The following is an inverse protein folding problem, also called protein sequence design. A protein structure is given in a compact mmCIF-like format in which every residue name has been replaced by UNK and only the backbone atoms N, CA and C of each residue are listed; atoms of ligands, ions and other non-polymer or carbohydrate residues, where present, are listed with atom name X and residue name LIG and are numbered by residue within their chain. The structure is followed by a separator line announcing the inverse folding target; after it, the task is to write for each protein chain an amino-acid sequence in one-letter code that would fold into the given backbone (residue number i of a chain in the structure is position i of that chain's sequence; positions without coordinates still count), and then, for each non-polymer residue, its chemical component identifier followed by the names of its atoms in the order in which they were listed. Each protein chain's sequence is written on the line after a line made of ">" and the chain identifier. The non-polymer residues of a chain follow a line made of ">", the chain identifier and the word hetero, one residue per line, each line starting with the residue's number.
data_IF_781073673771
#
_entry.id   IF_781073673771
#
_cell.length_a   1.000
_cell.length_b   1.000
_cell.length_c   1.000
_cell.angle_alpha   90.00
_cell.angle_beta   90.00
_cell.angle_gamma   90.00
#
_symmetry.space_group_name_H-M   'P 1'
#
loop_
_entity.id
_entity.type
_entity.pdbx_description
1 polymer ?
#
# COMPACT_ATOMS: atom_id res chain seq x y z
N UNK A 1 -15.12 -5.81 -3.35
CA UNK A 1 -13.29 -5.72 -3.50
C UNK A 1 -13.05 -5.65 -2.37
N UNK A 2 -12.14 -6.74 -1.41
CA UNK A 2 -11.13 -6.48 -0.30
C UNK A 2 -10.47 -5.31 -0.06
N UNK A 3 -10.50 -4.51 1.05
CA UNK A 3 -9.72 -3.87 0.76
C UNK A 3 -8.93 -3.99 2.18
N UNK A 4 -7.53 -3.29 2.56
CA UNK A 4 -6.59 -3.63 3.52
C UNK A 4 -6.82 -1.95 3.94
N UNK A 5 -6.84 -1.68 5.75
CA UNK A 5 -6.29 -0.75 6.44
C UNK A 5 -4.81 -0.70 6.24
N UNK A 6 -4.23 0.54 5.60
CA UNK A 6 -3.07 1.54 5.79
C UNK A 6 -2.94 2.21 6.62
N UNK A 7 -2.30 2.08 7.69
CA UNK A 7 -2.34 2.81 9.11
C UNK A 7 -1.45 3.54 9.10
N UNK A 8 -0.99 4.38 7.51
CA UNK A 8 0.09 5.89 7.69
C UNK A 8 -0.55 6.95 8.51
N UNK A 9 0.53 6.94 9.27
CA UNK A 9 0.24 8.47 10.53
C UNK A 9 -0.34 8.34 11.67
N UNK A 10 -0.52 6.94 11.65
CA UNK A 10 -0.91 6.47 13.39
C UNK A 10 0.54 6.35 14.00
N UNK A 11 -0.11 6.16 15.23
CA UNK A 11 0.94 6.22 16.28
C UNK A 11 1.84 4.92 16.59
N UNK A 12 3.20 4.61 16.75
CA UNK A 12 3.50 3.15 17.01
C UNK A 12 3.98 2.98 18.40
N UNK A 13 3.67 4.32 19.35
CA UNK A 13 3.29 3.36 20.93
C UNK A 13 2.44 2.21 20.84
N UNK A 14 3.44 0.80 21.74
CA UNK A 14 2.55 -0.04 21.66
C UNK A 14 0.92 -0.16 21.80
N UNK A 15 0.73 0.41 22.98
CA UNK A 15 -0.59 0.71 23.43
C UNK A 15 -1.52 1.09 22.21
N UNK A 16 -1.16 2.20 21.58
CA UNK A 16 -2.19 2.88 20.52
C UNK A 16 -1.69 1.95 19.57
N UNK A 17 -1.06 1.02 18.65
CA UNK A 17 -0.86 0.07 17.73
C UNK A 17 -1.70 -0.94 18.13
N UNK A 18 -1.97 -2.20 19.42
CA UNK A 18 -2.73 -2.80 19.60
C UNK A 18 -4.40 -2.03 19.61
N UNK A 19 -4.83 -1.32 20.14
CA UNK A 19 -5.76 -0.39 20.18
C UNK A 19 -6.36 -0.11 18.52
N UNK A 20 -5.57 0.44 17.71
CA UNK A 20 -6.02 0.81 16.47
C UNK A 20 -6.13 -0.20 15.57
N UNK A 21 -5.22 -1.58 16.31
CA UNK A 21 -5.15 -2.90 15.73
C UNK A 21 -6.97 -3.52 15.67
N UNK A 22 -7.02 -3.71 16.73
CA UNK A 22 -8.31 -4.13 17.06
C UNK A 22 -9.60 -3.88 16.50
N UNK A 23 -9.46 -2.12 16.57
CA UNK A 23 -10.52 -1.15 16.26
C UNK A 23 -10.85 -1.39 14.71
N UNK A 24 -9.76 -1.75 13.66
CA UNK A 24 -9.94 -2.29 12.43
C UNK A 24 -10.26 -3.59 12.04
N UNK A 25 -9.53 -4.44 12.93
CA UNK A 25 -10.14 -5.76 12.54
C UNK A 25 -12.17 -5.76 13.53
N UNK A 26 -12.43 -5.04 13.66
CA UNK A 26 -14.04 -4.67 14.40
C UNK A 26 -14.49 -3.96 13.42
N UNK A 27 -13.46 -3.13 12.63
CA UNK A 27 -14.83 -3.16 11.51
C UNK A 27 -14.54 -3.68 9.83
N UNK A 28 -13.95 -4.98 10.24
CA UNK A 28 -14.06 -6.08 9.29
C UNK A 28 -12.63 -6.38 8.46
N UNK A 29 -11.82 -5.47 8.66
CA UNK A 29 -10.43 -5.58 7.91
C UNK A 29 -9.65 -6.72 8.42
N UNK A 30 -9.60 -7.54 7.20
CA UNK A 30 -9.08 -9.06 7.16
C UNK A 30 -7.38 -8.73 6.94
N UNK A 31 -6.99 -7.41 6.47
CA UNK A 31 -5.46 -7.11 6.18
C UNK A 31 -5.61 -5.41 6.44
N UNK A 32 -4.51 -5.52 6.75
CA UNK A 32 -3.40 -4.03 7.27
C UNK A 32 -2.21 -3.79 6.98
N UNK A 33 -1.79 -2.74 6.90
CA UNK A 33 -0.72 -2.43 6.36
C UNK A 33 0.51 -1.02 7.51
N UNK A 34 1.44 -1.50 7.44
CA UNK A 34 2.63 -0.67 8.54
C UNK A 34 3.83 -0.46 8.41
N UNK A 35 4.07 0.72 8.94
CA UNK A 35 5.59 1.71 8.19
C UNK A 35 6.29 1.29 9.70
N UNK A 36 7.42 1.04 9.22
CA UNK A 36 8.76 0.91 9.84
C UNK A 36 8.85 2.88 9.93
N UNK A 37 10.08 2.37 10.88
CA UNK A 37 10.52 4.32 11.44
C UNK A 37 12.05 4.33 10.97
N UNK A 38 12.85 2.99 11.36
CA UNK A 38 14.06 2.81 11.53
C UNK A 38 14.47 1.90 10.35
N UNK A 39 15.62 2.85 9.73
CA UNK A 39 16.39 2.25 8.86
C UNK A 39 17.97 2.14 9.02
N UNK A 40 18.84 1.83 8.51
CA UNK A 40 20.45 1.57 8.60
C UNK A 40 20.68 2.20 9.53
N UNK A 41 20.55 3.65 9.37
CA UNK A 41 21.26 4.60 10.57
C UNK A 41 20.88 4.39 11.87
N UNK A 42 19.93 3.64 12.41
CA UNK A 42 19.10 3.35 13.54
C UNK A 42 19.86 2.22 14.40
N UNK A 43 20.37 1.42 13.58
CA UNK A 43 21.73 0.54 14.34
C UNK A 43 20.50 -0.75 14.70
N UNK A 44 21.53 -1.41 16.00
CA UNK A 44 20.39 -2.54 16.54
C UNK A 44 19.70 -2.35 17.47
N UNK A 45 19.57 -1.08 17.77
CA UNK A 45 18.45 -0.35 18.84
C UNK A 45 17.14 -0.14 17.73
N UNK A 46 17.18 0.67 16.35
CA UNK A 46 16.12 0.65 15.20
C UNK A 46 15.76 -0.95 14.93
N UNK A 47 16.29 -1.69 14.40
CA UNK A 47 16.24 -2.77 14.06
C UNK A 47 15.32 -3.71 15.25
N UNK A 48 15.51 -3.68 16.83
CA UNK A 48 14.87 -3.75 17.44
C UNK A 48 13.57 -3.65 17.41
N UNK A 49 13.59 -2.31 17.66
CA UNK A 49 12.14 -1.36 17.49
C UNK A 49 11.16 -2.06 16.33
N UNK A 50 11.73 -1.62 15.37
CA UNK A 50 11.01 -2.44 14.31
C UNK A 50 10.54 -3.45 14.53
N UNK A 51 11.15 -4.61 14.94
CA UNK A 51 10.77 -6.07 15.57
C UNK A 51 9.43 -6.02 16.90
N UNK A 52 9.89 -4.92 17.62
CA UNK A 52 9.00 -4.91 18.43
C UNK A 52 6.99 -4.42 18.30
N UNK A 53 7.82 -3.61 16.39
CA UNK A 53 6.26 -3.12 16.12
C UNK A 53 5.42 -4.03 15.79
N UNK A 54 6.27 -5.08 14.83
CA UNK A 54 5.56 -6.27 14.33
C UNK A 54 4.95 -7.55 15.40
N UNK A 55 5.71 -7.47 16.14
CA UNK A 55 5.41 -7.97 17.30
C UNK A 55 4.26 -7.69 17.82
N UNK A 56 4.13 -6.62 18.33
CA UNK A 56 2.89 -6.22 19.22
C UNK A 56 1.88 -6.09 18.24
N UNK A 57 1.62 -6.01 16.86
CA UNK A 57 0.53 -6.14 15.66
C UNK A 57 0.47 -7.43 15.52
N UNK A 58 1.15 -8.38 15.31
CA UNK A 58 0.59 -9.94 15.27
C UNK A 58 -0.04 -10.31 16.93
N UNK A 59 0.91 -10.03 18.04
CA UNK A 59 -0.01 -10.14 19.41
C UNK A 59 -1.58 -9.87 19.48
N UNK A 60 -1.85 -8.43 18.76
CA UNK A 60 -2.96 -7.63 19.16
C UNK A 60 -3.84 -8.09 17.58
N UNK A 61 -3.70 -9.11 16.38
CA UNK A 61 -4.46 -9.28 15.45
C UNK A 61 -4.46 -10.64 15.26
N UNK A 62 -3.29 -11.59 15.69
CA UNK A 62 -3.02 -12.74 15.44
C UNK A 62 -2.39 -12.84 13.70
N UNK A 63 -2.97 -14.59 13.14
CA UNK A 63 -2.27 -14.51 12.05
C UNK A 63 -3.13 -14.63 10.71
N UNK A 64 -4.69 -14.77 11.25
CA UNK A 64 -5.88 -14.66 10.50
C UNK A 64 -5.94 -12.96 9.47
N UNK A 65 -5.56 -12.14 9.85
CA UNK A 65 -5.05 -11.06 9.21
C UNK A 65 -4.18 -10.80 9.07
N UNK A 66 -3.89 -10.34 7.30
CA UNK A 66 -3.16 -10.45 6.40
C UNK A 66 -2.39 -9.02 7.16
N UNK A 67 -0.64 -9.16 7.02
CA UNK A 67 0.37 -7.94 7.74
C UNK A 67 0.93 -7.65 6.27
N UNK A 68 0.93 -6.43 5.88
CA UNK A 68 2.14 -5.48 5.13
C UNK A 68 2.73 -4.67 6.04
N UNK A 69 4.17 -4.78 5.49
CA UNK A 69 5.19 -3.61 6.17
C UNK A 69 5.75 -3.16 5.07
N UNK A 70 5.51 -1.56 5.72
CA UNK A 70 6.17 -0.54 4.70
C UNK A 70 7.63 0.08 5.14
N UNK A 71 8.53 -0.04 4.25
CA UNK A 71 9.85 0.29 4.86
C UNK A 71 9.92 2.19 3.83
N UNK A 72 8.96 2.25 3.29
CA UNK A 72 9.05 3.78 2.30
C UNK A 72 10.87 3.97 1.97
N UNK A 73 11.16 3.56 1.27
CA UNK A 73 12.22 3.67 0.67
C UNK A 73 14.05 3.63 1.40
N UNK A 74 12.95 3.58 2.98
CA UNK A 74 14.46 4.01 3.68
C UNK A 74 15.40 3.09 4.25
N UNK A 75 15.39 1.99 3.99
CA UNK A 75 16.84 0.60 3.59
C UNK A 75 17.20 0.96 2.91
N UNK A 76 18.15 0.06 3.15
CA UNK A 76 19.40 -0.83 1.89
C UNK A 76 18.81 -2.66 1.74
N UNK A 77 19.73 -2.52 0.81
CA UNK A 77 19.84 -4.67 0.63
C UNK A 77 20.41 -5.36 2.07
N UNK A 78 21.68 -5.19 2.27
CA UNK A 78 21.89 -5.50 3.54
C UNK A 78 21.18 -5.40 4.71
N UNK A 79 20.48 -4.44 4.73
CA UNK A 79 19.61 -4.25 6.10
C UNK A 79 18.29 -4.74 6.10
N UNK A 80 18.24 -4.97 4.38
CA UNK A 80 16.56 -5.62 4.34
C UNK A 80 16.57 -6.87 4.40
N UNK A 81 17.84 -7.64 3.76
CA UNK A 81 18.42 -9.40 4.08
C UNK A 81 18.34 -9.36 5.51
N UNK A 82 19.18 -8.89 5.95
CA UNK A 82 18.95 -9.26 7.80
C UNK A 82 17.88 -8.67 8.19
N UNK A 83 17.13 -7.96 8.17
CA UNK A 83 15.65 -7.89 9.11
C UNK A 83 14.95 -8.80 8.44
N UNK A 84 14.28 -8.83 7.18
CA UNK A 84 13.64 -10.19 6.73
C UNK A 84 13.90 -11.21 7.71
N UNK A 85 14.80 -11.78 7.35
CA UNK A 85 15.36 -13.64 8.12
C UNK A 85 14.62 -12.94 9.78
N UNK A 86 14.44 -12.16 10.25
CA UNK A 86 13.62 -11.66 11.77
C UNK A 86 12.27 -11.95 11.61
N UNK A 87 12.18 -11.15 10.45
CA UNK A 87 10.50 -11.02 9.95
C UNK A 87 9.49 -12.27 9.75
N UNK A 88 10.45 -13.66 8.94
CA UNK A 88 10.02 -14.32 8.54
C UNK A 88 9.09 -15.55 9.16
N UNK A 89 9.39 -15.28 10.66
CA UNK A 89 8.56 -16.14 11.60
C UNK A 89 7.05 -15.09 12.06
N UNK A 90 6.91 -14.17 11.51
CA UNK A 90 5.66 -13.08 11.50
C UNK A 90 5.12 -13.02 10.06
N UNK A 91 5.39 -14.18 9.25
CA UNK A 91 4.35 -14.61 8.24
C UNK A 91 4.07 -13.10 7.59
N UNK A 92 4.86 -12.11 6.77
CA UNK A 92 4.33 -10.83 6.36
C UNK A 92 3.73 -11.16 4.93
N UNK A 93 2.31 -10.59 4.68
CA UNK A 93 2.22 -10.90 3.37
C UNK A 93 3.15 -10.21 2.19
N UNK A 94 3.74 -9.13 2.27
CA UNK A 94 4.69 -8.64 1.52
C UNK A 94 5.50 -7.45 2.55
N UNK A 95 6.79 -7.30 2.56
CA UNK A 95 7.35 -5.61 2.41
C UNK A 95 7.61 -5.19 1.46
N UNK A 96 6.95 -3.69 1.85
CA UNK A 96 6.46 -3.11 0.43
C UNK A 96 7.92 -1.73 0.46
N UNK A 97 8.23 -1.12 -0.70
CA UNK A 97 9.55 -0.32 -0.60
C UNK A 97 10.56 -0.27 -0.42
N UNK A 98 11.45 -1.70 0.02
CA UNK A 98 12.23 -1.50 1.24
C UNK A 98 13.69 -0.22 0.59
N UNK A 99 14.05 0.05 -0.95
CA UNK A 99 14.96 1.04 -1.59
C UNK A 99 14.10 1.76 -1.73
N UNK A 100 14.78 2.80 -2.45
CA UNK A 100 14.60 3.82 -3.26
C UNK A 100 14.09 3.16 -4.87
N UNK A 101 13.10 4.02 -5.34
CA UNK A 101 12.37 3.13 -6.45
C UNK A 101 13.93 3.17 -7.66
N UNK A 102 14.94 4.34 -7.55
CA UNK A 102 15.97 4.17 -9.03
C UNK A 102 17.03 2.82 -8.50
N UNK A 103 16.29 2.31 -7.31
CA UNK A 103 17.31 0.85 -7.52
C UNK A 103 16.63 -0.04 -7.57
N UNK A 104 16.19 -0.48 -8.71
CA UNK A 104 15.47 -1.61 -9.26
C UNK A 104 16.49 -2.72 -9.24
N UNK A 105 17.79 -2.52 -9.67
CA UNK A 105 18.69 -3.70 -9.38
C UNK A 105 18.47 -4.21 -8.09
N UNK A 106 18.33 -3.78 -6.91
CA UNK A 106 18.54 -3.86 -5.75
C UNK A 106 17.29 -4.25 -5.35
N UNK A 107 16.48 -4.23 -5.51
CA UNK A 107 14.62 -4.65 -5.42
C UNK A 107 14.93 -6.19 -5.87
N UNK A 108 15.35 -6.42 -7.41
CA UNK A 108 15.78 -7.86 -7.64
C UNK A 108 16.90 -9.06 -6.49
N UNK A 109 18.18 -8.25 -6.56
CA UNK A 109 19.13 -8.52 -5.48
C UNK A 109 17.83 -9.03 -4.35
N UNK A 110 17.59 -8.13 -3.58
CA UNK A 110 16.71 -8.85 -2.34
C UNK A 110 15.23 -9.67 -2.91
N UNK A 111 14.59 -10.02 -3.55
CA UNK A 111 13.84 -10.98 -4.33
C UNK A 111 14.58 -12.54 -4.24
N UNK A 112 15.65 -11.98 -5.37
CA UNK A 112 16.77 -13.64 -4.67
C UNK A 112 17.28 -13.88 -3.66
N UNK A 113 17.20 -13.52 -2.85
CA UNK A 113 17.81 -13.49 -1.11
C UNK A 113 16.71 -13.79 -0.28
N UNK A 114 15.47 -13.20 -0.19
CA UNK A 114 14.83 -13.43 1.14
C UNK A 114 13.12 -14.33 0.81
N UNK A 115 12.30 -14.51 1.35
CA UNK A 115 11.07 -15.42 1.65
C UNK A 115 9.82 -14.90 1.67
N UNK A 116 9.93 -13.45 2.04
CA UNK A 116 8.88 -12.81 2.01
C UNK A 116 8.86 -11.61 0.69
N UNK A 117 7.65 -11.91 -0.33
CA UNK A 117 7.18 -10.78 -1.37
C UNK A 117 7.44 -9.85 -1.25
N UNK A 118 8.03 -8.87 -2.35
CA UNK A 118 8.45 -7.46 -2.26
C UNK A 118 6.87 -6.79 -3.30
N UNK A 119 7.19 -5.69 -2.50
CA UNK A 119 5.82 -5.14 -3.28
C UNK A 119 6.35 -3.45 -3.21
N UNK A 120 6.01 -2.89 -4.75
CA UNK A 120 6.64 -1.43 -4.54
C UNK A 120 6.03 -1.22 -6.00
N UNK A 121 6.67 0.47 -6.52
CA UNK A 121 6.18 0.94 -8.17
C UNK A 121 5.40 2.18 -7.51
N UNK A 122 4.92 2.32 -6.23
CA UNK A 122 4.26 3.48 -6.06
C UNK A 122 4.99 4.90 -6.95
N UNK A 123 5.67 4.86 -6.89
CA UNK A 123 7.17 5.71 -6.95
C UNK A 123 7.46 5.78 -8.42
N UNK A 124 7.17 4.71 -8.89
CA UNK A 124 7.08 4.40 -10.31
C UNK A 124 6.02 4.92 -11.29
N UNK A 125 6.79 5.51 -12.57
CA UNK A 125 6.03 6.34 -13.42
C UNK A 125 5.39 5.54 -14.59
N UNK A 126 4.46 5.68 -15.35
CA UNK A 126 4.08 5.13 -16.62
C UNK A 126 3.89 3.57 -16.84
N UNK A 127 3.83 2.73 -18.11
CA UNK A 127 4.20 1.57 -18.51
C UNK A 127 5.18 0.97 -18.74
N UNK A 128 6.50 1.68 -18.97
CA UNK A 128 7.83 1.72 -19.32
C UNK A 128 8.50 1.51 -18.12
N UNK A 129 8.07 2.31 -16.45
CA UNK A 129 8.59 1.99 -15.21
C UNK A 129 8.14 0.06 -14.66
N UNK A 130 6.53 -0.27 -15.14
CA UNK A 130 6.31 -0.69 -14.41
C UNK A 130 6.95 -2.10 -15.39
N UNK A 131 7.08 -1.86 -17.16
CA UNK A 131 7.84 -2.88 -17.61
C UNK A 131 9.44 -3.47 -16.87
N UNK A 132 9.88 -2.41 -16.65
CA UNK A 132 11.53 -2.84 -15.90
C UNK A 132 11.49 -3.34 -14.63
N UNK A 133 10.49 -3.06 -14.05
CA UNK A 133 10.05 -3.93 -12.45
C UNK A 133 10.03 -5.54 -12.59
N UNK A 134 9.09 -5.20 -13.75
CA UNK A 134 8.16 -6.73 -13.74
C UNK A 134 9.24 -7.30 -14.67
N UNK A 135 10.55 -7.39 -15.49
CA UNK A 135 11.45 -8.03 -16.39
C UNK A 135 12.65 -8.33 -15.72
N UNK A 136 12.49 -7.68 -14.72
CA UNK A 136 13.88 -8.10 -13.69
C UNK A 136 13.55 -8.85 -12.54
N UNK A 137 12.00 -9.34 -12.18
CA UNK A 137 11.24 -9.27 -11.36
C UNK A 137 11.53 -9.23 -9.80
N UNK A 138 11.67 -7.58 -10.09
CA UNK A 138 11.93 -6.88 -8.86
C UNK A 138 10.91 -6.66 -7.51
N UNK A 139 9.50 -7.17 -8.14
CA UNK A 139 8.37 -6.93 -7.29
C UNK A 139 7.56 -8.28 -7.82
N UNK A 140 6.75 -9.07 -6.58
CA UNK A 140 5.79 -9.70 -6.65
C UNK A 140 4.38 -8.83 -6.55
N UNK A 141 3.92 -7.91 -6.26
CA UNK A 141 3.07 -7.37 -6.15
C UNK A 141 3.25 -5.75 -6.81
N UNK A 142 2.74 -5.41 -8.01
CA UNK A 142 3.08 -3.86 -8.54
C UNK A 142 1.93 -2.69 -7.63
N UNK A 143 2.57 -2.03 -7.73
CA UNK A 143 1.61 -0.90 -6.39
C UNK A 143 1.38 0.35 -7.33
N UNK A 144 1.88 0.91 -8.62
CA UNK A 144 1.91 2.17 -9.18
C UNK A 144 0.51 2.81 -9.31
N UNK A 145 0.47 4.03 -8.77
CA UNK A 145 -0.47 4.83 -8.72
C UNK A 145 -1.27 5.82 -9.24
N UNK A 146 -2.80 5.71 -9.39
CA UNK A 146 -3.21 6.05 -11.02
C UNK A 146 -3.12 7.06 -11.19
N UNK A 147 -2.92 8.02 -10.25
CA UNK A 147 -2.75 9.46 -10.42
C UNK A 147 -1.97 9.97 -10.53
N UNK A 148 -0.62 9.38 -10.40
CA UNK A 148 0.76 10.07 -10.71
C UNK A 148 1.41 8.97 -12.21
N UNK A 149 1.15 7.97 -11.92
CA UNK A 149 1.66 7.13 -13.19
C UNK A 149 1.14 7.24 -14.29
N UNK A 150 0.22 8.39 -14.66
CA UNK A 150 -0.09 8.42 -15.92
C UNK A 150 -1.39 8.14 -16.04
N UNK A 151 -2.48 8.07 -15.34
CA UNK A 151 -3.98 7.76 -14.87
C UNK A 151 -4.41 6.60 -15.80
N UNK A 152 -5.94 6.80 -15.03
CA UNK A 152 -6.89 5.27 -15.98
C UNK A 152 -5.86 4.59 -17.15
N UNK A 153 -5.84 5.46 -18.28
CA UNK A 153 -5.87 5.03 -19.54
C UNK A 153 -3.97 4.14 -19.45
N UNK A 154 -3.38 5.12 -18.51
CA UNK A 154 -1.97 4.30 -18.87
C UNK A 154 -1.83 3.12 -17.66
N UNK A 155 -2.76 3.08 -16.31
CA UNK A 155 -2.59 1.86 -15.96
C UNK A 155 -3.79 0.62 -16.27
N UNK A 156 -4.64 0.75 -16.96
CA UNK A 156 -4.88 -0.24 -17.78
C UNK A 156 -3.94 -0.78 -18.23
N UNK A 157 -3.26 -0.33 -19.21
CA UNK A 157 -1.82 -1.09 -19.99
C UNK A 157 -0.95 -1.49 -18.99
N UNK A 158 -1.00 -0.63 -17.49
CA UNK A 158 -0.21 -1.67 -16.64
C UNK A 158 -0.53 -3.21 -15.98
N UNK A 159 -2.09 -2.91 -16.05
CA UNK A 159 -2.57 -3.84 -15.41
C UNK A 159 -2.61 -5.05 -16.75
N UNK A 160 -2.55 -4.68 -17.97
CA UNK A 160 -2.27 -5.71 -19.13
C UNK A 160 -0.87 -6.54 -19.12
N UNK A 161 0.28 -5.52 -19.16
CA UNK A 161 1.27 -5.78 -18.58
C UNK A 161 1.59 -7.14 -17.74
N UNK A 162 0.99 -6.36 -16.19
CA UNK A 162 1.24 -7.40 -15.26
C UNK A 162 0.79 -8.43 -15.17
N UNK A 163 -0.68 -8.54 -15.55
CA UNK A 163 -1.04 -9.67 -15.81
C UNK A 163 -0.53 -10.89 -16.83
N UNK A 164 0.37 -10.57 -17.84
CA UNK A 164 1.10 -11.39 -18.25
C UNK A 164 2.06 -11.99 -17.78
N UNK A 165 2.55 -11.24 -16.91
CA UNK A 165 3.50 -12.20 -15.81
C UNK A 165 3.30 -12.69 -14.61
N UNK A 166 1.79 -13.03 -14.55
CA UNK A 166 0.69 -12.81 -13.63
C UNK A 166 1.54 -12.44 -12.13
N UNK A 167 1.82 -11.25 -12.49
CA UNK A 167 2.09 -10.08 -11.17
C UNK A 167 1.13 -9.41 -10.70
N UNK A 168 0.41 -9.50 -9.52
CA UNK A 168 -1.48 -9.28 -9.00
C UNK A 168 -0.42 -7.06 -9.09
N UNK A 169 -1.72 -6.48 -9.34
CA UNK A 169 -1.82 -5.24 -9.23
C UNK A 169 -2.10 -4.82 -8.06
N UNK A 170 -1.79 -4.07 -7.37
CA UNK A 170 -2.40 -3.21 -5.87
C UNK A 170 -2.32 -1.56 -5.94
N UNK A 171 -3.07 -1.04 -6.69
CA UNK A 171 -2.63 0.48 -6.49
C UNK A 171 -2.27 0.84 -5.63
N UNK A 172 -1.43 1.60 -5.30
CA UNK A 172 -1.22 2.90 -4.26
C UNK A 172 -2.50 3.91 -4.46
N UNK A 173 -2.83 4.32 -3.58
CA UNK A 173 -4.15 4.78 -3.26
C UNK A 173 -3.56 6.67 -2.82
N UNK A 174 -3.20 6.94 -3.30
CA UNK A 174 -3.30 8.36 -3.19
C UNK A 174 -4.64 9.27 -3.84
N UNK A 175 -5.24 8.70 -4.61
CA UNK A 175 -6.59 8.89 -4.75
C UNK A 175 -7.51 7.66 -4.55
N UNK A 176 -8.27 7.43 -3.96
CA UNK A 176 -9.36 6.65 -3.66
C UNK A 176 -10.14 6.11 -5.14
N UNK A 177 -11.06 7.21 -5.31
CA UNK A 177 -11.44 7.08 -6.76
C UNK A 177 -10.90 6.13 -7.97
N UNK A 178 -9.73 6.60 -8.48
CA UNK A 178 -9.21 6.19 -9.44
C UNK A 178 -8.96 4.95 -9.28
N UNK A 179 -8.06 4.36 -7.92
CA UNK A 179 -7.31 3.52 -7.18
C UNK A 179 -8.65 2.35 -7.58
N UNK A 180 -10.01 2.86 -6.79
CA UNK A 180 -11.34 1.55 -7.64
C UNK A 180 -11.34 1.51 -8.94
N UNK A 181 -11.47 2.33 -9.56
CA UNK A 181 -11.75 2.60 -10.74
C UNK A 181 -10.93 1.24 -11.91
N UNK A 182 -9.87 1.66 -11.49
CA UNK A 182 -8.93 0.70 -11.98
C UNK A 182 -9.72 -0.96 -11.90
N UNK A 183 -8.96 -1.14 -9.89
CA UNK A 183 -9.67 -1.99 -9.45
C UNK A 183 -10.61 -3.14 -9.71
N UNK A 184 -11.88 -1.97 -10.14
CA UNK A 184 -13.14 -2.78 -10.04
C UNK A 184 -13.18 -3.25 -11.68
N UNK A 185 -12.31 -2.22 -12.92
CA UNK A 185 -12.57 -3.03 -14.06
C UNK A 185 -11.26 -4.28 -14.39
N UNK A 186 -10.96 -4.49 -13.00
CA UNK A 186 -10.00 -5.36 -13.60
C UNK A 186 -10.33 -6.91 -12.82
N UNK A 187 -10.23 -8.07 -13.91
CA UNK A 187 -10.16 -9.53 -12.90
C UNK A 187 -9.64 -9.14 -11.31
N UNK A 188 -10.43 -10.13 -10.54
CA UNK A 188 -10.31 -10.57 -9.31
C UNK A 188 -8.52 -10.64 -9.14
N UNK A 189 -8.40 -11.58 -9.81
CA UNK A 189 -6.69 -12.36 -9.84
C UNK A 189 -5.88 -11.49 -10.34
N UNK A 190 -6.39 -10.07 -10.83
CA UNK A 190 -5.44 -9.24 -11.51
C UNK A 190 -5.03 -8.19 -10.80
N UNK A 191 -6.28 -7.46 -10.14
CA UNK A 191 -6.36 -6.87 -8.42
C UNK A 191 -7.50 -7.13 -7.77
N UNK A 192 -6.65 -8.00 -6.76
CA UNK A 192 -7.52 -8.26 -5.87
C UNK A 192 -7.89 -7.98 -4.67
N UNK A 193 -7.38 -6.53 -4.56
CA UNK A 193 -7.46 -5.49 -3.03
C UNK A 193 -7.47 -4.26 -3.28
N UNK A 194 -7.89 -3.48 -2.51
CA UNK A 194 -7.41 -2.26 -2.35
C UNK A 194 -6.42 -1.35 -1.73
N UNK A 195 -5.89 -0.60 -1.84
CA UNK A 195 -5.80 0.23 -0.66
C UNK A 195 -6.27 1.28 0.12
N UNK A 196 -6.26 1.05 1.42
CA UNK A 196 -7.14 2.18 2.29
C UNK A 196 -6.27 2.98 3.45
N UNK A 197 -6.23 3.83 2.62
CA UNK A 197 -5.16 4.51 3.96
C UNK A 197 -6.23 5.43 4.94
N UNK A 198 -6.77 4.86 5.78
CA UNK A 198 -7.31 5.24 6.87
C UNK A 198 -7.66 6.59 7.39
N UNK A 199 -6.13 7.52 6.89
CA UNK A 199 -5.74 8.73 8.15
C UNK A 199 -6.35 9.80 6.28
N UNK A 200 -5.52 9.30 5.65
CA UNK A 200 -5.47 10.42 4.70
C UNK A 200 -6.54 9.88 3.37
N UNK A 201 -7.57 9.39 3.56
CA UNK A 201 -9.15 9.17 3.18
C UNK A 201 -9.82 10.31 3.22
N UNK A 202 -9.30 10.84 4.74
CA UNK A 202 -10.34 11.96 5.09
C UNK A 202 -9.75 13.09 4.36
N UNK A 203 -8.34 13.62 4.67
CA UNK A 203 -8.32 14.52 3.79
C UNK A 203 -8.38 14.51 2.32
N UNK A 204 -7.81 13.31 1.20
CA UNK A 204 -7.96 13.18 0.64
C UNK A 204 -9.49 13.18 -0.42
N UNK A 205 -10.02 13.39 0.47
CA UNK A 205 -11.69 13.08 0.07
C UNK A 205 -12.44 14.46 0.58
N UNK A 206 -11.70 15.42 1.10
CA UNK A 206 -12.07 16.73 2.03
C UNK A 206 -13.15 17.56 1.28
N UNK A 207 -13.01 17.90 -0.49
CA UNK A 207 -13.62 18.00 -0.90
C UNK A 207 -14.58 17.09 -1.50
N UNK A 208 -14.91 16.30 -1.81
CA UNK A 208 -15.67 15.39 -2.12
C UNK A 208 -16.99 15.40 -1.23
N UNK A 209 -18.36 15.33 -1.88
CA UNK A 209 -19.39 14.92 -1.51
C UNK A 209 -20.05 13.34 -1.33
N UNK A 210 -19.51 12.65 -1.91
CA UNK A 210 -19.56 11.33 -1.79
C UNK A 210 -18.26 10.94 -0.98
N UNK A 211 -18.44 10.20 0.19
CA UNK A 211 -17.06 9.80 0.58
C UNK A 211 -17.13 8.36 0.51
N UNK A 212 -16.07 8.07 -0.19
CA UNK A 212 -15.91 6.39 -0.49
C UNK A 212 -14.81 6.06 0.71
N UNK A 213 -15.59 4.56 1.16
CA UNK A 213 -15.22 4.09 3.01
C UNK A 213 -15.57 2.53 2.58
N UNK A 214 -14.50 1.58 2.93
CA UNK A 214 -15.15 0.39 2.56
C UNK A 214 -15.98 -0.11 4.09
N UNK A 215 -16.68 -0.99 3.43
CA UNK A 215 -18.09 -1.52 4.51
C UNK A 215 -17.48 -2.99 4.83
N UNK A 216 -17.88 -2.94 5.81
CA UNK A 216 -17.04 -4.97 6.52
C UNK A 216 -15.95 -5.41 6.23
N UNK A 217 -14.97 -3.89 5.97
CA UNK A 217 -13.45 -4.19 4.94
C UNK A 217 -13.88 -4.65 3.88
N UNK A 218 -14.58 -4.07 2.93
CA UNK A 218 -15.20 -4.32 1.58
C UNK A 218 -15.47 -2.98 0.71
N UNK A 219 -14.95 -2.64 -0.50
CA UNK A 219 -15.23 -1.88 -1.18
C UNK A 219 -16.46 -2.52 -2.25
N UNK A 220 -17.24 -1.16 -2.65
CA UNK A 220 -18.54 -2.23 -3.52
C UNK A 220 -18.38 -0.81 -4.87
N UNK A 221 -18.54 -1.14 -5.86
CA UNK A 221 -17.76 -0.45 -7.16
C UNK A 221 -19.10 0.58 -7.20
N UNK A 222 -19.07 1.87 -6.99
CA UNK A 222 -19.63 2.73 -7.74
C UNK A 222 -21.19 2.87 -8.47
N UNK A 223 -22.15 3.23 -7.97
CA UNK A 223 -23.49 3.33 -8.98
C UNK A 223 -23.71 4.45 -9.71
N UNK A 224 -22.97 5.08 -9.34
CA UNK A 224 -23.35 6.83 -10.22
C UNK A 224 -22.21 6.54 -11.71
N UNK A 225 -22.41 7.23 -12.40
CA UNK A 225 -21.35 7.12 -13.43
C UNK A 225 -20.43 8.20 -12.90
N UNK A 226 -19.11 8.01 -14.37
CA UNK A 226 -18.26 8.46 -13.92
C UNK A 226 -17.13 7.92 -12.35
N UNK A 227 -16.30 8.58 -11.86
CA UNK A 227 -16.01 8.17 -11.43
C UNK A 227 -16.45 7.67 -9.37
N UNK A 228 -17.64 8.05 -9.65
CA UNK A 228 -18.84 7.82 -8.25
C UNK A 228 -18.31 9.06 -6.99
N UNK A 229 -17.97 9.99 -7.49
CA UNK A 229 -18.51 11.09 -6.50
C UNK A 229 -18.80 12.83 -7.41
N UNK A 230 -18.86 13.67 -6.38
CA UNK A 230 -19.08 14.96 -7.17
C UNK A 230 -18.18 15.96 -6.31
N UNK A 231 -17.26 16.74 -6.31
CA UNK A 231 -16.81 17.83 -5.48
C UNK A 231 -17.90 19.11 -4.68
N UNK A 232 -17.53 19.43 -3.75
CA UNK A 232 -18.48 20.54 -2.94
C UNK A 232 -17.79 21.90 -3.89
N UNK A 233 -18.37 22.27 -5.20
CA UNK A 233 -17.69 23.27 -6.04
C UNK A 233 -17.34 24.87 -5.10
N UNK A 234 -18.21 24.98 -4.32
CA UNK A 234 -18.47 26.13 -3.31
C UNK A 234 -17.43 26.29 -2.07
N UNK A 235 -16.88 25.02 -1.72
CA UNK A 235 -15.83 24.43 -0.75
C UNK A 235 -14.40 25.45 -1.27
N UNK A 236 -14.45 24.76 -2.55
CA UNK A 236 -13.06 25.09 -3.51
C UNK A 236 -12.87 27.24 -3.44
N UNK A 237 -13.96 27.80 -3.80
CA UNK A 237 -13.87 29.19 -4.19
C UNK A 237 -13.63 29.55 -2.17
N UNK A 238 -13.62 29.42 -1.46
CA UNK A 238 -13.69 30.03 -0.45
C UNK A 238 -12.06 29.66 0.20
N UNK A 239 -11.46 28.59 0.03
CA UNK A 239 -9.63 28.56 0.38
C UNK A 239 -9.20 29.48 -0.99
N UNK A 240 -9.23 29.39 -2.10
CA UNK A 240 -8.61 30.05 -3.16
C UNK A 240 -8.67 31.64 -2.63
N UNK A 241 -9.93 32.12 -1.97
CA UNK A 241 -9.68 33.35 -1.42
C UNK A 241 -9.11 33.90 -0.03
N UNK A 242 -8.48 33.00 0.38
CA UNK A 242 -7.59 33.25 1.62
C UNK A 242 -6.17 32.70 1.47
N UNK A 243 -5.91 33.00 -0.05
CA UNK A 243 -4.21 33.08 0.17
C UNK A 243 -4.00 34.15 -0.31
#
# INVERSE_FOLDING_TARGET
>A
MPAYASMLGFSLKPENVTKVCQEHVEKGFSAMKWFFRHGPGSGLPGLKKNLELVKTIRDAVGYDVQLMLDCWMSWSVPYTVKMVKKLEKYEPAWLEEPLMPDNIEGYAEIHRKINIPIAGGEHEYTRWGARELLRRKAVDVLQLDVTWAGGITEMRKVCALASAENVPVIPHAGWIEPAQCITFSQPADVCPMIEYLVKWAVIQQAFNKQKLKPENGFFFAPHKPGLGFAPHMNKLAEEENQT
#
